data_IF_402414040019
#
_entry.id   IF_402414040019
#
_cell.length_a   1.000
_cell.length_b   1.000
_cell.length_c   1.000
_cell.angle_alpha   90.00
_cell.angle_beta   90.00
_cell.angle_gamma   90.00
#
_symmetry.space_group_name_H-M   'P 1'
#
loop_
_entity.id
_entity.type
_entity.pdbx_description
1 polymer ?
#
# COMPACT_ATOMS: atom_id res chain seq x y z
N UNK A 1 0.25 -29.54 -9.07
CA UNK A 1 1.57 -28.89 -8.03
C UNK A 1 1.73 -27.56 -7.84
N UNK A 2 1.03 -27.10 -6.71
CA UNK A 2 1.25 -25.37 -6.63
C UNK A 2 2.33 -25.02 -6.14
N UNK A 3 2.79 -23.95 -7.13
CA UNK A 3 3.91 -23.32 -6.62
C UNK A 3 3.22 -22.16 -5.53
N UNK A 4 3.84 -22.80 -4.36
CA UNK A 4 4.14 -21.77 -3.20
C UNK A 4 4.66 -20.33 -3.48
N UNK A 5 4.30 -19.44 -3.40
CA UNK A 5 4.19 -18.30 -3.41
C UNK A 5 5.26 -17.82 -2.43
N UNK A 6 6.50 -17.90 -2.02
CA UNK A 6 6.88 -17.54 -0.93
C UNK A 6 7.16 -15.92 -0.83
N UNK A 7 6.22 -15.38 -0.61
CA UNK A 7 6.70 -13.99 0.25
C UNK A 7 7.44 -13.49 1.08
N UNK A 8 8.79 -13.52 0.76
CA UNK A 8 10.51 -12.96 1.18
C UNK A 8 10.29 -11.34 2.38
N UNK A 9 10.38 -11.93 3.37
CA UNK A 9 10.17 -10.34 4.38
C UNK A 9 11.73 -10.07 4.39
N UNK A 10 12.16 -8.87 4.51
CA UNK A 10 13.40 -8.72 4.55
C UNK A 10 13.22 -8.09 5.95
N UNK A 11 13.86 -8.86 6.93
CA UNK A 11 14.68 -8.02 8.75
C UNK A 11 15.67 -7.15 8.21
N UNK A 12 15.58 -6.01 8.77
CA UNK A 12 16.61 -5.50 9.44
C UNK A 12 17.18 -6.17 10.79
N UNK A 13 18.58 -6.14 11.63
CA UNK A 13 18.45 -6.84 12.43
C UNK A 13 17.50 -5.95 13.55
N UNK A 14 17.45 -6.27 14.71
CA UNK A 14 16.56 -5.36 15.41
C UNK A 14 14.97 -4.83 15.18
N UNK A 15 14.21 -5.40 14.01
CA UNK A 15 13.22 -5.28 13.96
C UNK A 15 12.24 -6.80 14.29
N UNK A 16 10.97 -6.14 14.95
CA UNK A 16 10.07 -7.24 15.46
C UNK A 16 10.16 -8.62 14.60
N UNK A 17 10.15 -9.62 14.88
CA UNK A 17 9.57 -10.75 14.11
C UNK A 17 8.52 -10.77 13.25
N UNK A 18 8.64 -10.77 11.67
CA UNK A 18 7.93 -10.66 11.05
C UNK A 18 6.91 -10.96 11.04
N UNK A 19 5.68 -10.78 10.56
CA UNK A 19 4.93 -11.80 10.68
C UNK A 19 5.46 -12.98 9.77
N UNK A 20 5.36 -14.15 10.26
CA UNK A 20 6.17 -15.28 9.60
C UNK A 20 5.44 -16.13 9.16
N UNK A 21 4.20 -16.40 8.76
CA UNK A 21 4.44 -17.69 7.67
C UNK A 21 2.98 -17.97 6.91
N UNK A 22 3.09 -17.23 5.43
CA UNK A 22 2.28 -17.63 4.48
C UNK A 22 1.53 -18.93 4.95
N UNK A 23 2.36 -19.99 5.40
CA UNK A 23 1.92 -21.54 5.81
C UNK A 23 1.09 -21.56 7.25
N UNK A 24 1.14 -20.10 7.81
CA UNK A 24 0.52 -20.68 8.98
C UNK A 24 -0.84 -19.80 8.97
N UNK A 25 -1.09 -19.63 7.56
CA UNK A 25 -2.14 -19.08 7.65
C UNK A 25 -3.23 -19.65 6.29
N UNK A 26 -2.63 -20.78 5.79
CA UNK A 26 -3.54 -21.56 4.91
C UNK A 26 -2.90 -20.90 3.36
N UNK A 27 -3.62 -21.32 2.41
CA UNK A 27 -3.96 -20.77 0.88
C UNK A 27 -4.74 -19.69 0.73
N UNK A 28 -3.86 -18.27 0.23
CA UNK A 28 -5.14 -17.29 -0.53
C UNK A 28 -5.70 -17.97 -1.30
N UNK A 29 -7.15 -17.04 -1.03
CA UNK A 29 -8.29 -17.09 -1.89
C UNK A 29 -7.86 -16.34 -3.50
N UNK A 30 -6.70 -15.35 -2.90
CA UNK A 30 -6.26 -14.41 -4.63
C UNK A 30 -5.02 -14.52 -4.07
N UNK A 31 -4.12 -13.98 -5.15
CA UNK A 31 -2.94 -13.12 -4.87
C UNK A 31 -2.84 -12.27 -6.46
N UNK A 32 -2.51 -10.87 -5.93
CA UNK A 32 -2.57 -9.69 -6.86
C UNK A 32 -0.91 -9.12 -6.62
N UNK A 33 -0.67 -8.44 -7.92
CA UNK A 33 0.47 -8.06 -8.13
C UNK A 33 1.10 -6.71 -8.67
N UNK A 34 1.51 -6.03 -7.91
CA UNK A 34 2.35 -4.93 -8.34
C UNK A 34 3.49 -4.51 -8.35
N UNK A 35 3.88 -3.74 -9.61
CA UNK A 35 5.20 -3.58 -9.98
C UNK A 35 6.33 -2.76 -8.68
N UNK A 36 6.80 -3.25 -8.52
CA UNK A 36 7.70 -2.25 -7.65
C UNK A 36 8.26 -1.01 -8.19
N UNK A 37 8.20 -0.69 -9.30
CA UNK A 37 8.31 0.91 -10.48
C UNK A 37 7.49 1.44 -10.01
N UNK A 38 6.80 1.48 -9.37
CA UNK A 38 5.68 2.97 -8.76
C UNK A 38 6.28 3.71 -8.12
N UNK A 39 7.06 3.63 -8.04
CA UNK A 39 7.94 4.58 -7.15
C UNK A 39 8.45 5.86 -8.18
N UNK A 40 8.44 5.63 -9.63
CA UNK A 40 8.45 6.32 -10.53
C UNK A 40 7.64 7.08 -11.14
N UNK A 41 7.83 8.17 -10.83
CA UNK A 41 6.91 9.26 -11.57
C UNK A 41 5.50 9.14 -12.42
N UNK A 42 4.59 7.87 -12.39
CA UNK A 42 3.79 7.55 -13.07
C UNK A 42 2.48 7.58 -12.11
N UNK A 43 1.96 8.27 -13.23
CA UNK A 43 -0.26 8.60 -12.10
C UNK A 43 -0.46 7.33 -12.62
N UNK A 44 0.20 6.43 -12.56
CA UNK A 44 -0.94 5.16 -13.02
C UNK A 44 -0.13 4.05 -12.41
N UNK A 45 -1.18 3.32 -11.97
CA UNK A 45 -0.01 1.94 -10.89
C UNK A 45 -1.60 0.58 -11.49
N UNK A 46 -1.23 -0.29 -12.16
CA UNK A 46 -1.78 -1.59 -12.36
C UNK A 46 -1.75 -2.60 -11.36
N UNK A 47 -2.53 -3.44 -11.41
CA UNK A 47 -2.97 -4.28 -10.42
C UNK A 47 -2.85 -5.42 -11.11
N UNK A 48 -2.11 -6.85 -10.95
CA UNK A 48 -2.79 -7.60 -11.98
C UNK A 48 -2.59 -9.14 -11.08
N UNK A 49 -3.17 -10.19 -11.71
CA UNK A 49 -2.44 -11.20 -10.67
C UNK A 49 -1.68 -12.50 -11.63
N UNK A 50 -1.41 -13.31 -11.33
CA UNK A 50 -0.30 -14.25 -11.56
C UNK A 50 0.00 -14.30 -12.97
N UNK A 51 -1.22 -14.27 -13.94
CA UNK A 51 -0.52 -14.26 -15.20
C UNK A 51 -0.08 -13.48 -15.95
N UNK A 52 -0.59 -11.95 -15.07
CA UNK A 52 -0.17 -10.52 -15.45
C UNK A 52 -1.34 -9.48 -16.46
N UNK A 53 -2.28 -10.62 -16.05
CA UNK A 53 -3.46 -9.47 -16.99
C UNK A 53 -4.06 -8.78 -14.98
N UNK A 54 -4.52 -7.64 -15.86
CA UNK A 54 -4.67 -6.42 -15.02
C UNK A 54 -6.09 -6.66 -14.51
N UNK A 55 -6.10 -6.41 -13.63
CA UNK A 55 -7.51 -6.71 -12.55
C UNK A 55 -8.35 -5.28 -12.31
N UNK A 56 -7.09 -4.59 -11.57
CA UNK A 56 -7.85 -2.83 -11.28
C UNK A 56 -6.65 -2.14 -11.46
N UNK A 57 -6.67 -0.85 -11.65
CA UNK A 57 -5.74 0.38 -12.29
C UNK A 57 -6.41 1.40 -11.71
N UNK A 58 -5.31 2.35 -11.23
CA UNK A 58 -5.45 3.51 -10.40
C UNK A 58 -4.88 4.72 -11.66
N UNK A 59 -5.73 5.44 -11.27
CA UNK A 59 -5.46 7.02 -12.23
C UNK A 59 -5.24 8.17 -11.49
N UNK A 60 -4.24 8.62 -11.26
CA UNK A 60 -3.83 9.95 -10.64
C UNK A 60 -3.90 11.03 -11.05
N UNK A 61 -4.79 12.24 -10.93
CA UNK A 61 -5.04 13.51 -11.16
C UNK A 61 -4.18 14.11 -10.20
N UNK A 62 -2.49 14.49 -10.40
CA UNK A 62 -1.93 15.39 -9.73
C UNK A 62 -2.20 16.78 -10.34
N UNK A 63 -3.27 17.69 -9.27
CA UNK A 63 -3.65 18.97 -9.39
C UNK A 63 -3.18 19.58 -8.05
N UNK A 64 -1.78 20.02 -8.03
CA UNK A 64 -1.39 20.76 -7.03
C UNK A 64 -1.41 20.73 -5.46
N UNK A 65 -2.37 20.89 -4.89
CA UNK A 65 -2.47 20.74 -3.41
C UNK A 65 -3.74 19.63 -3.12
N UNK A 66 -4.65 19.06 -3.72
CA UNK A 66 -5.59 17.81 -3.53
C UNK A 66 -4.89 16.46 -4.69
N UNK A 67 -4.28 15.87 -4.23
CA UNK A 67 -4.44 14.48 -5.18
C UNK A 67 -5.75 13.97 -5.03
N UNK A 68 -6.07 13.34 -6.24
CA UNK A 68 -7.02 12.64 -6.50
C UNK A 68 -6.57 11.48 -7.60
N UNK A 69 -7.06 10.28 -6.85
CA UNK A 69 -6.93 9.06 -7.31
C UNK A 69 -8.07 7.96 -7.55
N UNK A 70 -8.70 8.01 -8.77
CA UNK A 70 -9.71 7.27 -8.79
C UNK A 70 -9.39 5.47 -9.62
N UNK A 71 -9.57 4.41 -8.59
CA UNK A 71 -9.77 2.92 -8.50
C UNK A 71 -10.76 2.10 -9.48
N UNK A 72 -10.43 1.86 -10.55
CA UNK A 72 -11.19 1.18 -11.57
C UNK A 72 -11.01 -0.37 -11.35
N UNK A 73 -11.78 -1.23 -11.55
CA UNK A 73 -11.52 -2.51 -12.01
C UNK A 73 -11.55 -2.80 -13.64
N UNK A 74 -10.93 -4.14 -14.05
CA UNK A 74 -10.76 -4.59 -15.33
C UNK A 74 -12.06 -4.17 -16.51
N UNK A 75 -12.85 -4.34 -15.85
CA UNK A 75 -14.02 -3.74 -16.24
C UNK A 75 -14.62 -2.46 -16.71
N UNK A 76 -13.44 -1.46 -15.82
CA UNK A 76 -13.81 0.03 -16.10
C UNK A 76 -15.04 0.50 -14.81
N UNK A 77 -15.52 -0.88 -14.12
CA UNK A 77 -16.09 -0.27 -13.03
C UNK A 77 -15.67 0.59 -11.70
N UNK A 78 -16.12 1.26 -11.49
CA UNK A 78 -15.56 2.50 -10.13
C UNK A 78 -15.41 1.51 -8.71
N UNK A 79 -14.52 1.14 -8.32
CA UNK A 79 -13.57 0.69 -7.05
C UNK A 79 -14.05 1.88 -6.19
N UNK A 80 -12.84 2.95 -5.94
CA UNK A 80 -12.80 3.50 -4.54
C UNK A 80 -11.98 5.06 -5.09
N UNK A 81 -12.24 5.76 -4.22
CA UNK A 81 -11.81 7.04 -4.59
C UNK A 81 -10.40 7.82 -3.51
N UNK A 82 -9.59 7.81 -3.66
CA UNK A 82 -8.64 8.17 -2.93
C UNK A 82 -8.42 9.80 -2.98
N UNK A 83 -8.87 10.59 -1.93
CA UNK A 83 -8.49 11.92 -1.79
C UNK A 83 -7.32 12.22 -0.46
N UNK A 84 -6.01 13.32 -0.92
CA UNK A 84 -5.38 13.57 0.09
C UNK A 84 -5.77 14.93 0.77
N UNK A 85 -5.80 15.13 1.78
CA UNK A 85 -5.91 16.48 2.68
C UNK A 85 -4.53 17.00 3.33
N UNK A 86 -4.02 17.83 2.90
CA UNK A 86 -2.76 18.63 3.76
C UNK A 86 -3.65 19.56 4.71
N UNK A 87 -4.02 19.33 5.89
CA UNK A 87 -4.50 20.07 6.85
C UNK A 87 -3.50 20.02 7.95
N UNK A 88 -2.15 20.83 7.88
CA UNK A 88 -1.67 21.31 8.97
C UNK A 88 -0.28 20.44 8.79
N UNK A 89 -0.03 19.73 10.22
CA UNK A 89 1.58 19.02 10.10
C UNK A 89 1.29 17.20 10.22
N UNK A 90 -0.63 17.11 10.14
CA UNK A 90 -0.56 15.40 9.77
C UNK A 90 -1.53 15.65 8.35
N UNK A 91 -0.54 14.89 7.37
CA UNK A 91 -0.82 14.85 6.28
C UNK A 91 -2.06 13.35 5.87
N UNK A 92 -3.26 13.34 5.60
CA UNK A 92 -4.68 12.52 5.78
C UNK A 92 -4.89 11.76 4.32
N UNK A 93 -4.85 10.52 3.91
CA UNK A 93 -5.34 10.12 2.35
C UNK A 93 -6.77 9.82 3.22
N UNK A 94 -8.05 10.19 2.84
CA UNK A 94 -9.47 9.63 2.67
C UNK A 94 -9.48 8.93 1.47
N UNK A 95 -10.49 7.53 2.21
CA UNK A 95 -10.56 6.90 0.89
C UNK A 95 -11.95 6.07 1.08
N UNK A 96 -12.71 6.47 -0.32
CA UNK A 96 -14.26 6.23 -0.07
C UNK A 96 -14.71 5.13 -1.21
N UNK A 97 -15.23 4.29 -0.67
CA UNK A 97 -15.45 3.09 -1.81
C UNK A 97 -16.49 2.94 -2.71
N UNK A 98 -16.84 2.56 -3.70
CA UNK A 98 -17.66 2.58 -4.27
C UNK A 98 -19.45 1.69 -3.83
N UNK A 99 -19.07 1.45 -2.47
CA UNK A 99 -20.47 1.39 -1.80
C UNK A 99 -20.66 2.07 -0.77
N UNK A 100 -20.26 3.52 -0.72
CA UNK A 100 -20.09 4.11 0.55
C UNK A 100 -19.05 3.80 1.64
N UNK A 101 -18.55 3.06 1.92
CA UNK A 101 -17.56 2.62 2.68
C UNK A 101 -16.80 3.41 2.60
N UNK A 102 -16.26 4.29 4.18
CA UNK A 102 -15.17 5.76 4.22
C UNK A 102 -14.42 5.09 5.48
N UNK A 103 -13.01 5.25 4.48
CA UNK A 103 -11.40 5.22 5.82
C UNK A 103 -10.36 5.62 5.85
N UNK A 104 -9.90 6.06 6.63
CA UNK A 104 -8.62 7.23 6.26
C UNK A 104 -7.26 6.50 7.10
N UNK A 105 -6.19 6.96 6.01
CA UNK A 105 -4.41 6.67 6.45
C UNK A 105 -4.37 7.93 6.94
N UNK A 106 -3.47 8.04 7.71
CA UNK A 106 -2.34 9.28 8.34
C UNK A 106 -0.73 8.52 8.30
N UNK A 107 -0.79 9.78 8.59
CA UNK A 107 1.06 9.54 8.21
C UNK A 107 1.91 9.22 9.76
N UNK A 108 0.80 9.14 10.67
CA UNK A 108 1.37 8.47 12.36
C UNK A 108 1.49 7.38 12.01
N UNK A 109 0.93 6.46 10.50
CA UNK A 109 1.61 4.81 10.50
C UNK A 109 2.66 5.04 10.08
N UNK A 110 3.68 6.14 9.57
CA UNK A 110 4.84 5.92 9.36
C UNK A 110 6.03 5.83 10.70
N UNK A 111 5.08 7.25 11.70
CA UNK A 111 6.48 7.55 13.36
C UNK A 111 5.78 6.41 14.14
N UNK A 112 5.17 5.65 14.27
CA UNK A 112 4.71 4.53 15.08
C UNK A 112 6.15 3.26 15.18
N UNK A 113 6.57 3.83 16.38
CA UNK A 113 7.81 2.62 16.51
C UNK A 113 7.19 0.76 16.87
N UNK A 114 5.78 1.09 17.22
CA UNK A 114 5.13 0.10 17.35
C UNK A 114 4.33 -1.20 16.37
N UNK A 115 4.52 -2.18 16.24
CA UNK A 115 4.78 -2.89 14.87
C UNK A 115 2.51 -2.84 14.47
N UNK A 116 2.26 -2.40 14.95
CA UNK A 116 0.65 -2.19 14.81
C UNK A 116 -0.13 -0.96 14.81
N UNK A 117 -0.86 -0.50 13.93
CA UNK A 117 -1.37 0.16 13.37
C UNK A 117 -2.87 0.37 13.37
N UNK A 118 -3.90 1.05 13.94
CA UNK A 118 -4.97 0.86 13.58
C UNK A 118 -5.40 1.83 12.51
N UNK A 119 -6.31 1.07 11.03
CA UNK A 119 -7.05 1.93 10.12
C UNK A 119 -8.04 2.46 11.04
N UNK A 120 -8.07 3.88 10.51
CA UNK A 120 -9.85 4.68 11.20
C UNK A 120 -10.91 4.49 10.33
N UNK A 121 -11.74 4.30 11.01
CA UNK A 121 -13.32 3.78 9.71
C UNK A 121 -13.09 2.39 9.57
N UNK A 122 -12.47 1.64 9.60
CA UNK A 122 -12.53 0.06 9.30
C UNK A 122 -12.40 -0.91 10.45
N UNK A 123 -11.90 -0.40 11.46
CA UNK A 123 -11.14 -0.89 12.63
C UNK A 123 -10.29 -2.21 12.40
N UNK A 124 -10.02 -2.21 11.19
CA UNK A 124 -8.35 -2.96 10.95
C UNK A 124 -7.22 -3.00 11.40
N UNK A 125 -6.22 -3.63 11.62
CA UNK A 125 -4.88 -3.58 12.27
C UNK A 125 -4.42 -3.90 10.77
N UNK A 126 -3.04 -2.95 10.84
CA UNK A 126 -1.98 -3.44 10.14
C UNK A 126 -0.73 -3.57 11.03
N UNK A 127 -0.17 -4.72 10.87
CA UNK A 127 1.14 -4.97 11.78
C UNK A 127 2.25 -5.46 10.49
N UNK A 128 3.44 -5.04 10.92
CA UNK A 128 4.35 -4.90 10.31
C UNK A 128 5.14 -3.61 9.77
N UNK A 129 6.13 -4.00 8.80
CA UNK A 129 6.71 -2.40 7.68
C UNK A 129 6.01 -1.97 7.02
N UNK A 130 5.53 -0.67 6.89
CA UNK A 130 4.57 0.01 5.74
C UNK A 130 5.07 0.27 4.96
N UNK A 131 6.48 0.73 5.30
CA UNK A 131 7.16 1.75 4.50
C UNK A 131 7.80 0.47 3.59
N UNK A 132 8.23 -0.80 3.73
CA UNK A 132 8.11 -1.61 2.99
C UNK A 132 7.84 -2.26 2.13
N UNK A 133 6.19 -1.88 2.57
CA UNK A 133 5.29 -2.49 2.06
C UNK A 133 5.16 -3.87 2.49
N UNK A 134 5.90 -4.38 3.82
CA UNK A 134 5.92 -5.68 4.37
C UNK A 134 4.83 -5.90 5.33
N UNK A 135 3.92 -6.57 5.45
CA UNK A 135 2.77 -6.14 6.28
C UNK A 135 1.48 -6.84 6.25
N UNK A 136 1.03 -7.36 7.45
CA UNK A 136 -0.18 -7.99 7.43
C UNK A 136 -1.65 -7.09 7.74
N UNK A 137 -2.62 -7.43 7.26
CA UNK A 137 -3.92 -6.34 7.30
C UNK A 137 -4.99 -8.08 8.62
N UNK A 138 -5.46 -7.21 9.41
CA UNK A 138 -6.60 -7.83 10.29
C UNK A 138 -7.65 -7.09 10.53
N UNK A 139 -8.79 -8.24 10.64
CA UNK A 139 -9.99 -7.52 10.83
C UNK A 139 -9.87 -7.10 12.60
N UNK A 140 -11.23 -6.56 12.90
CA UNK A 140 -11.39 -6.30 13.98
C UNK A 140 -12.07 -7.69 14.92
N UNK A 141 -12.03 -8.65 14.75
CA UNK A 141 -12.06 -9.70 15.44
C UNK A 141 -10.59 -10.57 15.45
N UNK A 142 -9.17 -10.04 14.90
CA UNK A 142 -7.77 -10.50 14.57
C UNK A 142 -7.77 -11.70 13.58
N UNK A 143 -8.51 -12.28 12.27
CA UNK A 143 -8.62 -12.35 11.66
C UNK A 143 -7.78 -11.94 10.78
N UNK A 144 -7.02 -12.48 9.62
CA UNK A 144 -5.87 -12.71 8.66
C UNK A 144 -7.04 -12.02 7.18
N UNK A 145 -6.95 -11.26 6.83
CA UNK A 145 -7.63 -10.20 5.61
C UNK A 145 -6.35 -10.72 4.53
N UNK A 146 -5.30 -10.21 4.74
CA UNK A 146 -3.90 -9.61 3.70
C UNK A 146 -2.55 -10.13 3.96
N UNK A 147 -1.88 -10.39 3.78
CA UNK A 147 -0.22 -10.41 3.66
C UNK A 147 0.52 -9.67 2.67
N UNK A 148 0.98 -8.39 2.79
CA UNK A 148 2.19 -7.79 2.18
C UNK A 148 3.09 -7.81 1.73
N UNK A 149 3.89 -8.21 0.99
CA UNK A 149 5.05 -7.97 0.26
C UNK A 149 5.90 -8.59 -0.71
N UNK A 150 6.92 -8.36 -0.45
CA UNK A 150 7.89 -8.72 -2.06
C UNK A 150 8.05 -10.09 -2.32
N UNK A 151 7.83 -10.13 -3.43
CA UNK A 151 7.91 -11.46 -4.24
C UNK A 151 9.74 -11.69 -4.63
N UNK A 152 10.48 -12.33 -4.31
CA UNK A 152 11.55 -12.70 -4.49
C UNK A 152 11.72 -13.36 -5.72
N UNK A 153 12.13 -13.49 -6.95
CA UNK A 153 12.30 -14.54 -7.77
C UNK A 153 10.96 -14.17 -8.99
N UNK A 154 10.70 -12.96 -9.26
CA UNK A 154 10.39 -12.42 -10.52
C UNK A 154 11.60 -11.55 -11.24
N UNK A 155 11.72 -11.44 -12.46
CA UNK A 155 12.91 -10.83 -13.38
C UNK A 155 12.25 -9.21 -13.10
N UNK A 156 11.22 -8.73 -12.12
CA UNK A 156 10.87 -7.33 -11.94
C UNK A 156 10.14 -7.90 -10.46
N UNK A 157 10.99 -6.92 -9.55
CA UNK A 157 10.73 -6.55 -8.15
C UNK A 157 9.07 -6.21 -8.16
N UNK A 158 8.42 -7.36 -7.64
CA UNK A 158 6.63 -6.69 -7.68
C UNK A 158 6.83 -7.25 -5.94
N UNK A 159 5.75 -6.33 -5.66
CA UNK A 159 4.99 -6.66 -4.77
C UNK A 159 3.66 -7.64 -4.91
N UNK A 160 3.51 -8.52 -3.84
CA UNK A 160 2.42 -9.76 -3.90
C UNK A 160 1.32 -8.98 -2.45
N UNK A 161 -0.21 -8.98 -3.12
CA UNK A 161 -1.08 -9.38 -1.80
C UNK A 161 -1.73 -10.34 -2.00
N UNK A 162 -1.42 -11.51 -1.19
CA UNK A 162 -2.14 -12.70 -0.64
C UNK A 162 -3.34 -12.12 0.17
N UNK A 163 -4.10 -12.70 -0.25
CA UNK A 163 -5.74 -12.39 -0.04
C UNK A 163 -6.43 -13.21 0.42
N UNK A 164 -6.85 -13.45 1.88
CA UNK A 164 -7.40 -14.07 2.20
C UNK A 164 -8.90 -14.23 2.79
N UNK A 165 -9.48 -13.18 2.33
CA UNK A 165 -10.93 -12.70 2.66
C UNK A 165 -11.08 -12.43 1.26
N UNK A 166 -12.19 -12.82 0.47
CA UNK A 166 -12.60 -12.33 -1.11
C UNK A 166 -13.31 -11.28 -0.72
N UNK A 167 -14.39 -10.97 -0.30
CA UNK A 167 -14.90 -9.97 -0.19
C UNK A 167 -14.26 -8.36 0.34
N UNK A 168 -12.81 -8.38 1.02
CA UNK A 168 -11.85 -7.74 1.69
C UNK A 168 -11.10 -7.24 0.54
N UNK A 169 -11.04 -8.32 -0.98
CA UNK A 169 -10.26 -7.61 -1.47
C UNK A 169 -9.66 -6.27 -2.48
N UNK A 170 -10.91 -5.73 -2.54
CA UNK A 170 -10.96 -4.44 -3.25
C UNK A 170 -10.79 -2.86 -2.00
N UNK A 171 -11.15 -3.07 -0.83
CA UNK A 171 -10.82 -2.60 0.45
C UNK A 171 -9.36 -2.90 0.45
N UNK A 172 -8.60 -3.98 0.46
CA UNK A 172 -7.09 -4.25 0.40
C UNK A 172 -6.54 -3.75 -0.66
N UNK A 173 -6.70 -3.38 -2.06
CA UNK A 173 -6.07 -2.74 -3.25
C UNK A 173 -6.43 -1.60 -3.12
N UNK A 174 -7.02 -0.67 -2.71
CA UNK A 174 -7.30 0.54 -1.92
C UNK A 174 -6.17 0.91 -1.04
N UNK A 175 -6.26 0.26 -0.13
CA UNK A 175 -5.26 0.46 1.32
C UNK A 175 -4.09 0.55 0.54
N UNK A 176 -3.06 -0.44 -0.57
CA UNK A 176 -2.27 -0.53 -0.84
C UNK A 176 -1.66 0.53 -1.61
N UNK A 177 -2.84 0.82 -2.96
CA UNK A 177 -2.80 1.56 -3.38
C UNK A 177 -2.41 3.33 -2.30
N UNK A 178 -3.45 3.45 -1.82
CA UNK A 178 -3.26 4.62 -0.81
C UNK A 178 -1.99 4.89 0.01
N UNK A 179 -1.03 3.54 0.16
CA UNK A 179 0.25 3.61 1.38
C UNK A 179 1.24 3.89 0.45
N UNK A 180 1.13 3.18 -1.01
CA UNK A 180 2.35 3.32 -2.72
C UNK A 180 2.19 4.86 -2.22
N UNK A 181 0.92 5.85 -2.57
CA UNK A 181 1.18 7.33 -2.56
C UNK A 181 1.70 8.35 -1.56
N UNK A 182 1.13 7.48 -0.17
CA UNK A 182 1.75 8.22 0.87
C UNK A 182 3.40 7.69 0.99
N UNK A 183 3.75 6.92 0.40
CA UNK A 183 5.47 6.57 0.71
C UNK A 183 5.71 7.39 -0.12
N UNK A 184 5.30 7.59 -1.45
CA UNK A 184 6.34 8.55 -2.20
C UNK A 184 5.74 9.63 -1.97
N UNK A 185 4.77 10.35 -1.70
CA UNK A 185 5.06 11.67 -1.01
C UNK A 185 6.00 12.23 -0.21
N UNK A 186 6.38 11.47 1.07
CA UNK A 186 7.09 11.29 2.11
C UNK A 186 8.78 10.96 1.43
N UNK A 187 8.65 10.42 0.60
CA UNK A 187 10.12 10.23 -0.66
C UNK A 187 10.36 11.61 -1.20
N UNK A 188 9.31 12.14 -1.48
CA UNK A 188 9.23 13.29 -2.33
C UNK A 188 9.25 15.07 -1.59
N UNK A 189 9.02 14.76 -0.24
CA UNK A 189 9.16 15.68 0.50
C UNK A 189 10.70 15.76 1.32
N UNK A 190 11.16 14.59 1.72
CA UNK A 190 12.64 14.05 2.09
C UNK A 190 13.74 14.58 1.19
N UNK A 191 13.41 14.51 -0.44
CA UNK A 191 14.59 14.90 -1.32
C UNK A 191 14.47 16.38 -1.63
N UNK A 192 13.56 17.32 -1.14
CA UNK A 192 13.23 18.52 -1.36
C UNK A 192 14.85 19.64 -0.26
N UNK A 193 15.33 19.29 0.44
CA UNK A 193 15.86 19.81 1.19
C UNK A 193 17.76 20.19 1.00
N UNK A 194 17.96 20.14 -0.25
CA UNK A 194 19.19 20.27 -0.76
C UNK A 194 19.60 21.13 -1.69
N UNK A 195 19.67 22.37 -1.45
CA UNK A 195 19.62 23.06 -2.75
C UNK A 195 19.61 25.00 -2.45
N UNK A 196 20.43 25.35 -1.29
CA UNK A 196 20.44 26.80 -1.53
C UNK A 196 21.71 27.40 -0.31
N UNK A 197 22.72 27.21 -0.55
CA UNK A 197 23.75 27.86 0.48
C UNK A 197 25.23 28.29 -0.80
N UNK A 198 25.11 28.94 -1.69
CA UNK A 198 26.03 29.26 -2.17
C UNK A 198 26.26 31.14 -2.11
N UNK A 199 26.65 31.07 -0.93
CA UNK A 199 27.42 33.02 -0.70
C UNK A 199 28.40 33.00 -1.57
N UNK A 200 28.42 34.18 -2.37
CA UNK A 200 29.62 35.00 -2.73
C UNK A 200 29.59 35.70 -1.76
N UNK A 201 30.60 36.16 -1.50
CA UNK A 201 31.46 36.98 -0.46
C UNK A 201 32.45 37.76 -1.79
N UNK A 202 31.89 38.64 -2.14
CA UNK A 202 33.46 39.74 -2.65
C UNK A 202 32.86 41.34 -3.08
#
# INVERSE_FOLDING_TARGET
MGTFSKVHRFHKEGEAPNVNNVAAFGQPVSSLYTSSKVFTLHHHIDITDDTGAVLYESNSKMISLHDKTDITDSSGAFVAHISRKILTLHERHYVTMADGLMFELSNEIFHIVRDITNIEGLGWQLRGNVLGLNFELYDSTGNIIAVIGQKMFSIHDKYCMDIYQADKEKIVVAIVIALQHMIRDREASAGGGGGGGGGSSN
#
